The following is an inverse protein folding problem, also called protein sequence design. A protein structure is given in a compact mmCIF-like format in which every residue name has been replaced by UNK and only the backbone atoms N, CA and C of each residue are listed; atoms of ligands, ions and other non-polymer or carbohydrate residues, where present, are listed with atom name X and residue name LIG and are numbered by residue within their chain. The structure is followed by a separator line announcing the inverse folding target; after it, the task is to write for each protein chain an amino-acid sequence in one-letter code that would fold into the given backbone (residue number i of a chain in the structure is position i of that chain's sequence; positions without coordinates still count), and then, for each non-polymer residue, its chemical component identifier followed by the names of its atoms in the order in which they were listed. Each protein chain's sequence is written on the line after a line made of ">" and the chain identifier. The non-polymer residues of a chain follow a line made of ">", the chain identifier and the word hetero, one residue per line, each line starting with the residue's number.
data_IF_369824158687
#
_entry.id   IF_369824158687
#
_cell.length_a   1.000
_cell.length_b   1.000
_cell.length_c   1.000
_cell.angle_alpha   90.00
_cell.angle_beta   90.00
_cell.angle_gamma   90.00
#
_symmetry.space_group_name_H-M   'P 1'
#
loop_
_entity.id
_entity.type
_entity.pdbx_description
1 polymer ?
#
# COMPACT_ATOMS: atom_id res chain seq x y z
N UNK A 1 15.36 -1.13 -21.02
CA UNK A 1 15.24 -0.78 -20.88
C UNK A 1 17.03 -0.20 -21.07
N UNK A 2 17.38 -0.99 -20.03
CA UNK A 2 19.54 -0.84 -20.46
C UNK A 2 19.77 -1.19 -21.48
N UNK A 3 19.48 -1.95 -22.45
CA UNK A 3 19.57 -2.57 -23.59
C UNK A 3 19.69 -1.15 -24.87
N UNK A 4 19.00 -0.82 -24.76
CA UNK A 4 18.30 0.80 -25.48
C UNK A 4 19.18 2.03 -24.66
N UNK A 5 19.83 2.06 -23.31
CA UNK A 5 20.38 3.20 -22.88
C UNK A 5 21.07 2.57 -21.59
N UNK A 6 22.46 2.10 -22.14
CA UNK A 6 23.11 1.54 -20.79
C UNK A 6 23.91 2.51 -20.10
N UNK A 7 23.52 3.49 -19.85
CA UNK A 7 23.32 4.69 -19.17
C UNK A 7 22.48 4.88 -18.05
N UNK A 8 21.42 3.72 -18.31
CA UNK A 8 20.39 4.48 -17.47
C UNK A 8 20.51 3.68 -15.92
N UNK A 9 20.67 4.32 -14.89
CA UNK A 9 20.58 3.54 -13.55
C UNK A 9 19.33 2.98 -12.97
N UNK A 10 19.54 2.31 -12.30
CA UNK A 10 18.07 2.01 -11.22
C UNK A 10 18.05 2.35 -10.50
N UNK A 11 17.35 2.96 -9.40
CA UNK A 11 16.82 3.90 -8.17
C UNK A 11 16.09 2.66 -7.67
N UNK A 12 16.37 2.67 -6.19
CA UNK A 12 15.17 2.21 -5.70
C UNK A 12 15.10 2.05 -3.98
N UNK A 13 14.17 2.24 -3.43
CA UNK A 13 14.18 2.20 -1.88
C UNK A 13 14.78 1.03 -1.16
N UNK A 14 15.35 1.00 -0.29
CA UNK A 14 16.14 0.06 0.82
C UNK A 14 14.99 -1.13 1.17
N UNK A 15 13.86 -0.92 1.73
CA UNK A 15 12.75 -1.90 1.61
C UNK A 15 12.21 -2.41 0.33
N UNK A 16 12.11 -1.88 -0.41
CA UNK A 16 11.86 -2.12 -2.24
C UNK A 16 12.57 -2.95 -2.47
N UNK A 17 13.70 -2.55 -2.03
CA UNK A 17 15.13 -3.73 -2.54
C UNK A 17 14.80 -4.57 -2.47
N UNK A 18 15.16 -4.49 -0.56
CA UNK A 18 14.78 -5.65 0.28
C UNK A 18 14.09 -7.15 -0.30
N UNK A 19 12.62 -6.44 -0.09
CA UNK A 19 11.45 -7.47 -0.79
C UNK A 19 11.67 -7.74 -1.68
N UNK A 20 11.60 -7.12 -3.04
CA UNK A 20 12.12 -8.20 -4.18
C UNK A 20 13.03 -8.69 -4.41
N UNK A 21 14.54 -8.79 -4.21
CA UNK A 21 15.53 -8.95 -3.38
C UNK A 21 14.95 -11.10 -2.94
N UNK A 22 14.05 -10.24 -1.86
CA UNK A 22 13.70 -11.97 -0.89
C UNK A 22 13.03 -13.04 -1.92
N UNK A 23 11.57 -11.94 -2.48
CA UNK A 23 10.54 -12.18 -3.30
C UNK A 23 11.06 -13.41 -4.56
N UNK A 24 11.78 -12.80 -5.24
CA UNK A 24 12.77 -13.49 -6.25
C UNK A 24 13.82 -14.39 -6.80
N UNK A 25 14.00 -14.24 -5.46
CA UNK A 25 15.10 -15.82 -5.11
C UNK A 25 14.63 -17.14 -4.95
N UNK A 26 14.91 -18.11 -5.63
CA UNK A 26 13.63 -19.17 -5.90
C UNK A 26 14.81 -19.79 -4.72
N UNK A 27 15.72 -20.29 -3.95
CA UNK A 27 15.77 -20.19 -2.76
C UNK A 27 14.80 -20.42 -1.66
N UNK A 28 13.80 -19.31 -2.03
CA UNK A 28 13.06 -18.66 -1.03
C UNK A 28 11.54 -19.59 -0.77
N UNK A 29 11.77 -20.39 -1.99
CA UNK A 29 10.04 -20.93 -2.66
C UNK A 29 9.52 -21.33 -1.62
N UNK A 30 9.80 -21.96 -0.87
CA UNK A 30 9.45 -22.52 0.77
C UNK A 30 9.17 -21.93 1.69
N UNK A 31 9.15 -20.96 1.80
CA UNK A 31 9.58 -19.70 2.63
C UNK A 31 8.38 -18.64 2.09
N UNK A 32 8.06 -18.72 0.34
CA UNK A 32 7.41 -17.69 0.04
C UNK A 32 5.80 -18.57 -0.19
N UNK A 33 5.87 -19.97 -0.18
CA UNK A 33 4.97 -20.99 -0.07
C UNK A 33 3.94 -20.56 1.33
N UNK A 34 4.83 -20.41 2.52
CA UNK A 34 4.15 -20.41 4.00
C UNK A 34 3.82 -19.25 4.21
N UNK A 35 4.42 -17.81 3.51
CA UNK A 35 4.10 -16.92 3.78
C UNK A 35 2.56 -17.27 2.70
N UNK A 36 2.53 -17.22 1.77
CA UNK A 36 1.39 -17.13 0.98
C UNK A 36 0.38 -18.17 1.66
N UNK A 37 0.46 -19.55 2.29
CA UNK A 37 -0.59 -20.03 3.21
C UNK A 37 -0.83 -19.19 4.43
N UNK A 38 0.22 -18.58 5.18
CA UNK A 38 -0.08 -17.22 6.34
C UNK A 38 -1.00 -16.67 5.94
N UNK A 39 -1.12 -15.87 4.78
CA UNK A 39 -1.92 -14.69 4.03
C UNK A 39 -3.21 -15.47 4.06
N UNK A 40 -3.36 -16.56 3.19
CA UNK A 40 -4.82 -17.06 2.68
C UNK A 40 -5.31 -17.64 4.22
N UNK A 41 -4.68 -17.94 5.42
CA UNK A 41 -5.24 -18.22 6.27
C UNK A 41 -5.71 -17.06 7.06
N UNK A 42 -4.99 -16.22 7.18
CA UNK A 42 -5.83 -14.69 7.43
C UNK A 42 -6.72 -14.26 7.23
N UNK A 43 -6.90 -13.85 5.50
CA UNK A 43 -7.88 -13.86 5.04
C UNK A 43 -9.26 -14.55 5.25
N UNK A 44 -9.01 -16.01 5.28
CA UNK A 44 -10.43 -16.75 5.97
C UNK A 44 -10.72 -16.05 7.37
N UNK A 45 -9.82 -15.63 8.00
CA UNK A 45 -10.95 -14.77 9.56
C UNK A 45 -11.06 -13.95 9.17
N UNK A 46 -10.78 -12.86 8.24
CA UNK A 46 -11.55 -11.71 7.43
C UNK A 46 -12.84 -12.11 6.62
N UNK A 47 -13.28 -13.45 6.60
CA UNK A 47 -14.67 -14.23 6.15
C UNK A 47 -14.77 -14.38 4.47
N UNK A 48 -13.57 -14.19 3.62
CA UNK A 48 -13.83 -14.63 2.54
C UNK A 48 -13.81 -16.61 2.60
N UNK A 49 -14.42 -17.19 1.60
CA UNK A 49 -14.57 -18.70 1.62
C UNK A 49 -13.22 -19.18 1.11
N UNK A 50 -13.14 -20.62 1.77
CA UNK A 50 -12.10 -21.16 1.12
C UNK A 50 -12.11 -21.57 -0.33
N UNK A 51 -13.08 -21.66 -1.10
CA UNK A 51 -12.37 -21.35 -2.47
C UNK A 51 -12.05 -19.62 -2.97
N UNK A 52 -11.71 -18.63 -2.50
CA UNK A 52 -11.28 -17.35 -2.51
C UNK A 52 -10.30 -17.53 -2.02
N UNK A 53 -10.00 -18.22 -0.35
CA UNK A 53 -8.51 -18.22 0.08
C UNK A 53 -7.59 -19.36 -0.53
N UNK A 54 -8.19 -20.00 -1.54
CA UNK A 54 -7.31 -21.19 -2.22
C UNK A 54 -6.58 -20.21 -3.45
N UNK A 55 -7.43 -19.54 -3.93
CA UNK A 55 -7.36 -18.62 -5.27
C UNK A 55 -5.98 -17.63 -5.20
N UNK A 56 -6.43 -17.04 -4.06
CA UNK A 56 -5.40 -15.82 -3.19
C UNK A 56 -4.03 -16.60 -2.70
N UNK A 57 -3.83 -18.08 -2.01
CA UNK A 57 -2.73 -18.57 -2.00
C UNK A 57 -2.52 -18.87 -3.77
N UNK A 58 -2.62 -19.67 -4.20
CA UNK A 58 -2.13 -19.41 -5.77
C UNK A 58 -1.64 -18.39 -6.36
N UNK A 59 -2.81 -17.36 -6.42
CA UNK A 59 -2.02 -16.05 -7.03
C UNK A 59 -0.70 -15.41 -5.94
N UNK A 60 -0.57 -15.57 -4.96
CA UNK A 60 0.81 -15.01 -4.14
C UNK A 60 1.97 -16.42 -3.93
N UNK A 61 1.60 -16.93 -4.87
CA UNK A 61 2.70 -18.29 -4.95
C UNK A 61 3.46 -18.44 -6.43
N UNK A 62 2.33 -17.73 -7.28
CA UNK A 62 2.84 -18.09 -8.73
C UNK A 62 3.62 -16.09 -9.05
N UNK A 63 2.55 -15.24 -8.24
CA UNK A 63 3.24 -13.78 -8.56
C UNK A 63 4.65 -13.31 -8.55
N UNK A 64 5.11 -13.74 -7.78
CA UNK A 64 6.63 -13.34 -7.58
C UNK A 64 7.94 -14.09 -8.38
N UNK A 65 7.38 -15.47 -8.66
CA UNK A 65 8.07 -16.11 -9.99
C UNK A 65 7.81 -15.52 -11.49
N UNK A 66 6.88 -14.39 -11.12
CA UNK A 66 6.19 -13.44 -12.80
C UNK A 66 7.17 -12.17 -12.16
N UNK A 67 7.96 -11.58 -11.70
CA UNK A 67 8.68 -10.66 -11.46
C UNK A 67 10.00 -10.90 -11.44
N UNK A 68 10.65 -9.90 -12.00
CA UNK A 68 12.26 -9.91 -12.78
C UNK A 68 12.57 -8.73 -12.13
N UNK A 69 13.22 -9.12 -10.62
CA UNK A 69 14.05 -8.70 -9.92
C UNK A 69 14.97 -8.46 -10.56
N UNK A 70 15.53 -6.93 -10.38
CA UNK A 70 16.92 -6.32 -11.02
C UNK A 70 17.37 -5.55 -9.76
N UNK A 71 18.53 -5.84 -9.51
CA UNK A 71 19.81 -5.45 -8.69
C UNK A 71 19.88 -3.69 -8.89
N UNK A 72 19.42 -2.80 -7.88
CA UNK A 72 19.46 -1.30 -8.40
C UNK A 72 20.91 -0.97 -8.41
N UNK A 73 21.50 0.27 -9.45
CA UNK A 73 22.12 0.48 -9.24
C UNK A 73 22.62 1.31 -7.80
N UNK A 74 21.99 2.09 -7.56
CA UNK A 74 21.71 2.85 -6.16
C UNK A 74 20.45 2.60 -5.08
N UNK A 75 20.88 1.94 -4.31
CA UNK A 75 19.56 2.41 -3.05
C UNK A 75 19.43 3.80 -2.57
N UNK A 76 18.21 4.15 -2.02
CA UNK A 76 18.00 5.51 -1.65
C UNK A 76 17.43 4.91 -0.10
N UNK A 77 17.36 6.46 0.69
CA UNK A 77 16.80 6.22 1.66
C UNK A 77 16.13 8.27 1.82
N UNK A 78 14.87 8.33 3.05
CA UNK A 78 14.96 9.62 3.10
C UNK A 78 15.56 10.39 3.75
N UNK A 79 15.31 11.72 2.76
CA UNK A 79 16.41 12.71 2.70
C UNK A 79 17.65 12.76 1.47
N UNK A 80 18.10 11.65 1.10
CA UNK A 80 18.88 11.05 0.01
C UNK A 80 18.77 12.91 -1.08
N UNK A 81 20.10 12.95 -1.14
CA UNK A 81 19.99 13.84 -2.83
C UNK A 81 20.75 13.35 -4.00
N UNK A 82 19.66 13.26 -4.86
CA UNK A 82 19.78 12.85 -5.91
C UNK A 82 20.15 13.45 -7.47
N UNK A 83 20.91 13.46 -8.37
CA UNK A 83 20.99 14.23 -9.24
C UNK A 83 21.02 15.89 -8.66
N UNK A 84 21.75 16.26 -7.78
CA UNK A 84 22.57 17.59 -7.39
C UNK A 84 21.17 18.13 -7.13
N UNK A 85 20.36 17.68 -6.73
CA UNK A 85 18.68 18.96 -6.81
C UNK A 85 17.22 18.20 -6.77
N UNK A 86 17.47 16.40 -6.62
CA UNK A 86 16.30 16.00 -6.32
C UNK A 86 16.54 15.03 -4.96
N UNK A 87 15.71 15.48 -3.94
CA UNK A 87 15.19 15.05 -2.63
C UNK A 87 14.46 14.02 -3.00
N UNK A 88 15.00 13.09 -2.15
CA UNK A 88 14.38 11.70 -1.95
C UNK A 88 13.14 11.83 -0.67
N UNK A 89 11.83 11.86 -1.15
CA UNK A 89 11.13 11.95 0.17
C UNK A 89 10.43 10.76 0.08
N UNK A 90 10.14 10.08 1.27
CA UNK A 90 10.00 8.65 1.64
C UNK A 90 8.61 8.64 2.18
N UNK A 91 7.68 7.83 1.45
CA UNK A 91 6.09 8.21 1.37
C UNK A 91 5.00 7.37 1.28
N UNK A 92 5.56 6.28 2.46
CA UNK A 92 5.12 4.42 2.98
C UNK A 92 3.33 5.08 2.84
N UNK A 93 2.40 3.98 2.50
CA UNK A 93 1.33 4.03 2.25
C UNK A 93 0.64 3.00 0.88
N UNK A 94 0.72 3.97 -0.57
CA UNK A 94 0.78 2.79 -1.51
C UNK A 94 1.48 1.91 -1.62
N UNK A 95 2.78 1.64 -1.23
CA UNK A 95 3.54 0.24 -1.04
C UNK A 95 4.80 1.03 0.05
N UNK A 96 5.52 -0.01 0.56
CA UNK A 96 6.24 0.18 2.08
C UNK A 96 7.62 1.30 1.56
N UNK A 97 7.89 0.82 0.16
CA UNK A 97 9.12 1.55 -0.09
C UNK A 97 8.48 2.50 -1.20
N UNK A 98 7.53 2.96 -1.24
CA UNK A 98 7.38 3.94 -1.95
C UNK A 98 8.04 5.66 -1.68
N UNK A 99 8.08 6.42 -2.93
CA UNK A 99 9.16 7.49 -2.55
C UNK A 99 9.20 8.50 -4.07
N UNK A 100 8.92 9.71 -3.37
CA UNK A 100 8.91 11.17 -4.61
C UNK A 100 9.84 11.53 -4.32
N UNK A 101 10.18 12.10 -5.62
CA UNK A 101 11.61 13.28 -5.93
C UNK A 101 10.71 14.66 -5.94
N UNK A 102 11.35 15.53 -4.93
CA UNK A 102 11.61 16.70 -4.55
C UNK A 102 12.59 17.51 -5.50
N UNK A 103 11.75 18.67 -6.54
CA UNK A 103 12.67 19.41 -6.85
C UNK A 103 12.84 20.85 -6.00
N UNK A 104 12.98 21.30 -4.64
CA UNK A 104 13.64 22.33 -4.23
C UNK A 104 13.54 23.66 -4.92
N UNK A 105 14.35 23.89 -5.82
CA UNK A 105 14.80 25.07 -6.59
C UNK A 105 13.33 25.26 -7.51
N UNK A 106 12.85 24.10 -8.18
CA UNK A 106 12.33 24.35 -9.24
C UNK A 106 10.48 24.35 -8.64
N UNK A 107 10.20 24.23 -7.00
CA UNK A 107 9.23 23.11 -6.71
C UNK A 107 8.52 22.37 -7.68
N UNK A 108 9.08 21.39 -7.76
CA UNK A 108 8.46 19.98 -8.84
C UNK A 108 8.66 19.00 -7.83
N UNK A 109 7.40 18.23 -7.59
CA UNK A 109 7.59 16.65 -7.23
C UNK A 109 7.05 15.76 -8.17
N UNK A 110 7.70 14.82 -8.30
CA UNK A 110 7.58 13.92 -8.65
C UNK A 110 6.93 12.59 -8.31
N UNK A 111 5.70 12.03 -8.13
CA UNK A 111 4.68 11.72 -6.74
C UNK A 111 4.72 10.18 -7.26
N UNK A 112 5.00 9.87 -8.31
CA UNK A 112 5.11 8.25 -8.92
C UNK A 112 3.02 8.09 -8.23
N UNK A 113 3.20 6.94 -7.65
CA UNK A 113 1.50 7.08 -7.32
C UNK A 113 1.38 6.98 -5.85
N UNK A 114 1.98 7.85 -5.33
CA UNK A 114 1.75 8.70 -3.83
C UNK A 114 0.55 9.42 -4.37
N UNK A 115 0.21 10.42 -5.31
CA UNK A 115 -0.82 11.19 -5.77
C UNK A 115 -1.26 11.13 -6.73
N UNK A 116 -2.47 11.19 -7.29
CA UNK A 116 -2.63 10.88 -8.67
C UNK A 116 -3.55 12.31 -9.07
N UNK A 117 -3.81 12.32 -10.16
CA UNK A 117 -4.95 13.94 -11.02
C UNK A 117 -6.44 13.36 -10.77
N UNK A 118 -6.92 12.05 -10.69
CA UNK A 118 -7.96 11.75 -10.70
C UNK A 118 -8.50 10.83 -10.06
N UNK A 119 -7.93 9.92 -9.78
CA UNK A 119 -7.97 8.60 -8.68
C UNK A 119 -7.16 8.87 -7.54
N UNK A 120 -7.68 7.95 -6.60
CA UNK A 120 -6.52 7.79 -5.57
C UNK A 120 -5.68 6.37 -6.00
N UNK A 121 -4.94 6.40 -4.79
CA UNK A 121 -3.90 5.13 -5.67
C UNK A 121 -4.75 4.13 -4.21
N UNK A 122 -3.94 2.88 -4.89
CA UNK A 122 -4.76 1.67 -3.84
C UNK A 122 -3.68 1.82 -2.28
N UNK A 123 -4.75 2.04 -1.14
CA UNK A 123 -4.12 2.04 -0.15
C UNK A 123 -4.65 1.01 0.69
N UNK A 124 -3.98 -0.67 0.45
CA UNK A 124 -4.26 -1.65 1.10
C UNK A 124 -3.51 -1.96 2.42
N UNK A 125 -3.94 -2.81 3.17
CA UNK A 125 -3.08 -3.11 4.28
C UNK A 125 -2.28 -4.48 3.48
N UNK A 126 -0.68 -4.27 3.23
CA UNK A 126 -0.19 -5.36 3.21
C UNK A 126 0.63 -6.10 3.81
N UNK A 127 0.49 -7.40 3.91
CA UNK A 127 1.64 -8.27 5.01
C UNK A 127 3.17 -8.06 4.84
N UNK A 128 3.83 -7.34 5.83
CA UNK A 128 4.82 -7.25 5.80
C UNK A 128 5.64 -9.17 5.82
N UNK A 129 6.28 -9.78 4.89
CA UNK A 129 6.79 -10.52 5.12
C UNK A 129 7.62 -10.90 6.57
N UNK A 130 7.30 -12.49 7.06
CA UNK A 130 7.55 -12.65 8.62
C UNK A 130 9.05 -12.76 8.78
N UNK A 131 10.15 -13.08 7.43
CA UNK A 131 11.63 -12.76 7.15
C UNK A 131 11.95 -11.34 7.61
N UNK A 132 11.26 -10.12 7.46
CA UNK A 132 11.49 -8.92 7.81
C UNK A 132 11.04 -8.09 8.66
N UNK A 133 10.10 -9.19 9.17
CA UNK A 133 9.41 -8.31 10.11
C UNK A 133 10.43 -7.47 11.14
N UNK A 134 11.15 -8.18 11.83
CA UNK A 134 12.12 -7.87 13.07
C UNK A 134 13.08 -6.34 12.33
N UNK A 135 13.15 -6.64 11.08
CA UNK A 135 13.61 -4.74 10.62
C UNK A 135 12.55 -3.27 10.96
N UNK A 136 11.14 -4.42 10.20
CA UNK A 136 10.49 -2.88 9.86
C UNK A 136 9.20 -2.76 11.06
N UNK A 137 9.46 -3.38 12.04
CA UNK A 137 8.22 -3.71 13.39
C UNK A 137 8.34 -2.51 13.54
N UNK A 138 9.67 -1.79 13.33
CA UNK A 138 9.51 0.02 14.41
C UNK A 138 8.73 0.72 13.53
N UNK A 139 8.36 0.62 12.37
CA UNK A 139 7.42 1.29 11.79
C UNK A 139 5.78 0.90 11.44
N UNK A 140 5.42 -0.06 12.08
CA UNK A 140 3.97 -0.10 12.43
C UNK A 140 3.61 0.02 10.75
N UNK A 141 3.46 -0.94 9.84
CA UNK A 141 2.95 -0.90 8.43
C UNK A 141 2.07 -1.76 8.92
N UNK A 142 0.83 -2.43 10.19
CA UNK A 142 -0.22 -2.69 10.40
C UNK A 142 -1.39 -1.85 9.88
N UNK A 143 -0.75 -0.03 9.91
CA UNK A 143 -1.70 1.12 9.81
C UNK A 143 -1.51 2.13 8.52
N UNK A 144 -1.35 1.55 7.71
CA UNK A 144 -0.84 1.84 5.97
C UNK A 144 -1.46 2.80 5.52
N UNK A 145 -2.97 3.07 6.16
CA UNK A 145 -3.41 4.12 5.97
C UNK A 145 -2.87 6.01 7.21
N UNK A 146 -2.81 5.39 8.15
CA UNK A 146 -2.14 6.23 8.86
C UNK A 146 -0.51 6.86 8.05
N UNK A 147 0.09 6.06 7.61
CA UNK A 147 1.53 6.28 6.68
C UNK A 147 1.37 7.06 5.73
N UNK A 148 0.13 6.85 4.63
CA UNK A 148 -0.52 7.16 3.43
C UNK A 148 -1.06 8.81 3.92
N UNK A 149 -1.79 8.87 5.38
CA UNK A 149 -1.96 10.39 5.53
C UNK A 149 -1.20 10.99 5.88
N UNK A 150 -0.11 10.82 6.61
CA UNK A 150 1.31 11.36 7.33
C UNK A 150 2.05 11.96 5.81
N UNK A 151 2.05 10.91 5.09
CA UNK A 151 2.98 10.98 3.94
C UNK A 151 2.44 12.29 2.89
N UNK A 152 0.94 12.48 2.61
CA UNK A 152 0.24 13.29 2.21
C UNK A 152 0.73 14.42 3.32
N UNK A 153 0.33 14.55 4.13
CA UNK A 153 1.06 15.84 5.06
C UNK A 153 2.19 16.25 5.23
N UNK A 154 3.01 15.71 4.86
CA UNK A 154 4.58 15.78 4.60
C UNK A 154 4.69 16.73 3.42
N UNK A 155 4.31 15.70 2.12
CA UNK A 155 4.42 16.36 0.98
C UNK A 155 3.34 17.39 0.53
N UNK A 156 2.71 17.93 1.54
CA UNK A 156 1.84 19.04 1.34
C UNK A 156 2.72 20.27 1.63
N UNK A 157 3.53 20.10 2.74
CA UNK A 157 4.86 20.55 3.79
C UNK A 157 5.58 21.45 2.45
N UNK A 158 6.26 20.47 1.51
CA UNK A 158 7.28 20.67 0.49
C UNK A 158 6.88 22.27 -0.39
N UNK A 159 5.12 22.50 -0.18
CA UNK A 159 5.01 23.58 -0.97
C UNK A 159 5.23 23.28 -2.55
N UNK A 160 5.21 21.98 -2.89
CA UNK A 160 5.16 21.80 -4.07
C UNK A 160 4.39 23.05 -5.93
N UNK A 161 4.49 23.26 -6.62
CA UNK A 161 3.77 24.13 -7.17
C UNK A 161 2.90 23.05 -8.29
N UNK A 162 3.96 22.52 -8.62
CA UNK A 162 3.58 21.16 -9.90
C UNK A 162 3.72 19.59 -9.49
N UNK A 163 2.81 18.93 -9.10
CA UNK A 163 3.37 17.67 -9.22
C UNK A 163 3.04 16.60 -10.76
N UNK A 164 4.41 15.84 -10.87
CA UNK A 164 4.27 14.95 -12.64
C UNK A 164 4.02 13.17 -11.54
N UNK A 165 2.75 13.01 -11.68
CA UNK A 165 2.63 11.67 -11.39
C UNK A 165 3.02 10.71 -12.25
N UNK A 166 3.23 9.65 -11.74
CA UNK A 166 3.26 8.21 -12.64
C UNK A 166 2.42 7.89 -13.78
N UNK A 167 0.89 8.11 -13.01
CA UNK A 167 0.00 7.98 -14.45
C UNK A 167 -0.69 9.17 -14.72
N UNK A 168 -1.78 9.41 -15.25
CA UNK A 168 -2.77 10.40 -15.53
C UNK A 168 -1.79 11.76 -16.07
N UNK A 169 -2.87 12.80 -15.62
CA UNK A 169 -2.48 14.26 -15.79
C UNK A 169 -1.36 15.10 -14.70
N UNK A 170 -0.44 15.96 -15.36
CA UNK A 170 0.21 16.98 -14.39
C UNK A 170 -1.10 17.48 -13.33
N UNK A 171 -0.41 17.74 -12.13
CA UNK A 171 -0.88 19.00 -11.19
C UNK A 171 -0.78 19.80 -10.98
N UNK A 172 -1.49 21.01 -11.07
CA UNK A 172 -1.03 22.42 -11.28
C UNK A 172 -1.62 23.32 -10.28
N UNK A 173 -1.87 22.58 -9.05
CA UNK A 173 -2.79 22.92 -7.43
C UNK A 173 -2.45 21.97 -6.96
N UNK A 174 -1.61 21.68 -6.53
CA UNK A 174 -1.46 20.40 -5.96
C UNK A 174 -1.71 20.04 -3.86
N UNK A 175 -1.79 21.27 -3.23
CA UNK A 175 -2.81 21.40 -2.31
C UNK A 175 -4.05 20.99 -2.07
N UNK A 176 -4.65 21.54 -3.50
CA UNK A 176 -6.13 21.00 -3.76
C UNK A 176 -6.27 19.79 -3.68
N UNK A 177 -5.43 19.33 -4.50
CA UNK A 177 -5.71 17.48 -4.97
C UNK A 177 -5.09 16.64 -3.58
N UNK A 178 -4.45 17.65 -2.72
CA UNK A 178 -3.97 16.55 -1.48
C UNK A 178 -5.34 17.01 -0.41
N UNK A 179 -6.00 17.42 -0.61
CA UNK A 179 -7.18 18.14 0.16
C UNK A 179 -8.38 17.05 -0.31
N UNK A 180 -8.81 17.00 -1.57
CA UNK A 180 -9.66 16.44 -2.25
C UNK A 180 -8.90 14.74 -2.02
N UNK A 181 -7.63 14.48 -1.90
CA UNK A 181 -7.62 12.81 -1.72
C UNK A 181 -7.74 12.47 0.12
N UNK A 182 -7.49 13.28 0.83
CA UNK A 182 -7.58 13.54 1.97
C UNK A 182 -9.30 13.22 2.64
N UNK A 183 -9.89 14.05 1.65
CA UNK A 183 -11.62 14.20 2.19
C UNK A 183 -12.03 12.88 1.48
N UNK A 184 -11.76 12.39 0.37
CA UNK A 184 -12.14 11.00 0.00
C UNK A 184 -11.76 9.60 1.32
N UNK A 185 -10.74 10.05 1.89
CA UNK A 185 -10.32 8.73 2.79
C UNK A 185 -11.18 9.11 3.87
N UNK A 186 -11.68 10.22 4.35
CA UNK A 186 -12.45 10.74 5.14
C UNK A 186 -14.29 10.10 5.23
N UNK A 187 -14.42 10.36 3.90
CA UNK A 187 -15.51 10.15 3.91
C UNK A 187 -15.66 8.37 3.23
N UNK A 188 -15.21 7.52 3.14
CA UNK A 188 -14.67 5.96 3.04
C UNK A 188 -14.79 5.94 4.55
N UNK A 189 -14.11 6.57 5.72
CA UNK A 189 -14.14 5.99 7.04
C UNK A 189 -15.64 6.41 7.77
N UNK A 190 -16.17 7.36 7.45
CA UNK A 190 -16.88 7.49 7.65
C UNK A 190 -18.52 6.40 7.40
N UNK A 191 -18.11 6.37 6.13
CA UNK A 191 -19.34 5.11 5.46
C UNK A 191 -18.93 4.02 6.47
N UNK A 192 -17.68 3.45 6.19
CA UNK A 192 -17.29 2.22 6.86
C UNK A 192 -17.97 2.00 8.55
N UNK A 193 -17.56 3.36 8.97
CA UNK A 193 -18.13 3.33 10.34
C UNK A 193 -19.83 3.06 10.45
N UNK A 194 -20.11 3.55 9.55
CA UNK A 194 -21.80 3.63 9.70
C UNK A 194 -22.28 2.45 9.06
N UNK A 195 -21.65 1.33 8.68
CA UNK A 195 -21.78 -0.09 7.94
C UNK A 195 -22.01 -0.88 8.84
N UNK A 196 -20.44 -0.42 10.08
CA UNK A 196 -20.41 -1.47 10.92
C UNK A 196 -21.19 -1.49 12.13
N UNK A 197 -21.41 0.00 12.68
CA UNK A 197 -22.46 0.52 13.43
C UNK A 197 -23.43 -0.40 14.46
N UNK A 198 -24.66 -0.87 13.19
CA UNK A 198 -25.95 -1.53 14.06
C UNK A 198 -25.42 -2.86 13.83
N UNK A 199 -24.66 -3.32 13.26
CA UNK A 199 -23.78 -4.70 13.26
C UNK A 199 -22.57 -5.24 12.90
N UNK A 200 -21.87 -5.97 14.13
CA UNK A 200 -20.35 -6.46 13.66
C UNK A 200 -20.02 -7.06 11.84
N UNK A 201 -19.16 -6.69 11.25
CA UNK A 201 -18.96 -7.42 10.36
C UNK A 201 -17.89 -7.58 9.79
N UNK A 202 -17.78 -8.54 9.09
CA UNK A 202 -15.92 -9.17 8.66
C UNK A 202 -15.63 -8.05 7.52
N UNK A 203 -14.78 -7.84 7.80
CA UNK A 203 -13.51 -6.64 6.32
C UNK A 203 -14.21 -7.29 4.99
N UNK A 204 -14.08 -8.83 4.97
CA UNK A 204 -14.74 -8.78 3.33
C UNK A 204 -16.04 -8.52 2.91
N UNK A 205 -17.23 -8.93 4.32
CA UNK A 205 -18.56 -8.19 4.07
C UNK A 205 -18.03 -6.86 3.75
N UNK A 206 -17.71 -6.15 4.10
CA UNK A 206 -17.17 -4.26 4.23
C UNK A 206 -17.30 -3.76 3.06
N UNK A 207 -15.97 -4.40 2.23
CA UNK A 207 -15.10 -4.63 1.11
C UNK A 207 -16.12 -5.48 -0.26
N UNK A 208 -17.11 -6.03 0.15
CA UNK A 208 -18.10 -6.37 -1.30
C UNK A 208 -19.44 -5.83 -0.90
N UNK A 209 -19.59 -4.89 0.62
CA UNK A 209 -20.41 -3.34 0.02
C UNK A 209 -20.36 -2.15 -0.60
N UNK A 210 -18.72 -1.75 -0.58
CA UNK A 210 -18.47 -0.37 -1.00
C UNK A 210 -17.53 -0.69 -2.10
N UNK A 211 -16.78 -2.02 -2.61
CA UNK A 211 -16.49 -2.38 -3.87
C UNK A 211 -17.34 -2.84 -4.91
N UNK A 212 -18.02 -3.49 -4.27
CA UNK A 212 -19.26 -4.63 -5.45
C UNK A 212 -18.56 -6.04 -5.21
N UNK A 213 -19.69 -6.52 -5.83
CA UNK A 213 -19.13 -8.65 -6.02
C UNK A 213 -19.06 -9.22 -6.58
N UNK A 214 -18.98 -8.55 -7.92
CA UNK A 214 -18.13 -9.05 -9.06
C UNK A 214 -17.27 -8.97 -9.40
N UNK A 215 -15.54 -9.30 -8.53
CA UNK A 215 -14.51 -9.01 -8.90
C UNK A 215 -13.72 -10.18 -9.12
N UNK A 216 -12.77 -10.22 -9.65
CA UNK A 216 -12.30 -11.41 -9.79
C UNK A 216 -10.83 -12.17 -8.58
N UNK A 217 -9.92 -12.67 -8.70
CA UNK A 217 -9.11 -13.09 -7.41
C UNK A 217 -8.84 -11.68 -6.81
N UNK A 218 -7.51 -10.88 -7.95
CA UNK A 218 -6.88 -9.62 -7.40
C UNK A 218 -7.73 -8.30 -7.01
N UNK A 219 -8.98 -8.09 -7.77
CA UNK A 219 -9.84 -7.01 -7.16
C UNK A 219 -10.29 -7.37 -5.90
N UNK A 220 -10.54 -8.58 -5.59
CA UNK A 220 -11.09 -9.57 -4.36
C UNK A 220 -10.06 -9.08 -3.21
N UNK A 221 -8.69 -9.21 -3.85
CA UNK A 221 -8.04 -9.25 -2.39
C UNK A 221 -7.65 -7.08 -2.10
N UNK A 222 -7.49 -6.89 -3.47
CA UNK A 222 -7.00 -5.21 -3.57
C UNK A 222 -8.52 -4.69 -2.52
N UNK A 223 -9.70 -5.08 -2.72
CA UNK A 223 -10.64 -4.77 -2.07
C UNK A 223 -10.79 -4.95 -0.69
N UNK A 224 -10.30 -6.23 -0.23
CA UNK A 224 -10.30 -6.83 1.10
C UNK A 224 -9.22 -6.14 1.61
N UNK A 225 -7.88 -5.89 1.26
CA UNK A 225 -6.97 -4.54 2.20
C UNK A 225 -6.70 -3.83 2.06
N UNK A 226 -8.27 -2.91 0.92
CA UNK A 226 -8.22 -1.60 1.13
C UNK A 226 -9.06 -1.27 2.37
N UNK A 227 -10.45 -2.12 2.74
CA UNK A 227 -11.15 -2.40 2.81
C UNK A 227 -10.53 -2.48 4.83
N UNK A 228 -9.77 -3.23 4.70
CA UNK A 228 -8.86 -3.46 6.06
C UNK A 228 -7.95 -2.59 6.33
N UNK A 229 -7.52 -1.56 5.80
CA UNK A 229 -6.03 -0.65 6.28
C UNK A 229 -7.70 0.20 6.85
N UNK A 230 -8.87 0.56 6.28
CA UNK A 230 -10.07 1.52 7.01
C UNK A 230 -9.87 1.44 8.50
N UNK A 231 -10.62 -0.19 8.03
CA UNK A 231 -10.91 -1.09 9.27
C UNK A 231 -9.79 -0.54 10.70
N UNK A 232 -8.43 -1.04 10.72
CA UNK A 232 -7.65 -1.03 10.80
C UNK A 232 -7.17 0.53 11.67
N UNK A 233 -7.20 1.56 10.63
CA UNK A 233 -6.96 2.64 11.03
C UNK A 233 -7.92 3.38 12.12
N UNK A 234 -9.28 2.84 11.90
CA UNK A 234 -10.56 3.40 12.87
C UNK A 234 -10.17 2.56 14.50
N UNK A 235 -9.55 1.51 14.33
CA UNK A 235 -9.63 0.57 15.93
C UNK A 235 -8.43 1.38 16.33
N UNK A 236 -7.36 2.05 15.48
CA UNK A 236 -6.00 2.20 16.14
C UNK A 236 -6.48 3.84 16.90
N UNK A 237 -7.72 3.79 15.84
CA UNK A 237 -8.06 5.71 16.67
C UNK A 237 -8.72 5.26 17.63
N UNK A 238 -8.90 3.87 18.48
CA UNK A 238 -10.16 3.83 18.49
C UNK A 238 -11.71 3.93 18.82
N UNK A 239 -11.86 4.37 17.60
CA UNK A 239 -13.11 4.47 17.17
C UNK A 239 -14.03 3.20 16.92
N UNK A 240 -13.39 2.38 17.07
CA UNK A 240 -14.14 0.65 16.39
C UNK A 240 -13.21 -0.50 17.09
N UNK A 241 -14.25 -1.91 17.53
CA UNK A 241 -13.41 -2.79 18.22
C UNK A 241 -13.43 -3.79 17.45
N UNK A 242 -12.28 -4.99 17.72
CA UNK A 242 -12.05 -6.04 17.02
C UNK A 242 -12.77 -7.07 17.50
N UNK A 243 -13.70 -7.70 17.32
CA UNK A 243 -14.26 -9.04 17.83
C UNK A 243 -13.70 -10.11 17.33
N UNK A 244 -13.10 -11.34 17.50
CA UNK A 244 -13.42 -12.43 17.11
C UNK A 244 -14.50 -13.11 17.64
N UNK A 245 -15.20 -14.30 16.81
CA UNK A 245 -16.14 -15.21 17.15
C UNK A 245 -16.00 -15.99 15.80
N UNK A 246 -16.00 -17.35 16.63
CA UNK A 246 -15.86 -18.78 15.41
C UNK A 246 -14.93 -18.94 14.62
N UNK A 247 -13.70 -18.33 14.69
CA UNK A 247 -12.28 -18.10 14.40
C UNK A 247 -12.52 -16.94 13.32
N UNK A 248 -13.75 -15.68 12.86
CA UNK A 248 -13.47 -15.02 12.51
C UNK A 248 -13.42 -13.63 12.80
N UNK A 249 -12.97 -12.83 13.01
CA UNK A 249 -12.52 -10.98 12.64
C UNK A 249 -13.43 -10.56 12.15
N UNK A 250 -14.46 -9.25 13.21
CA UNK A 250 -15.57 -8.75 12.96
C UNK A 250 -15.27 -7.39 13.68
N UNK A 251 -15.61 -6.22 13.32
CA UNK A 251 -15.75 -4.62 13.61
C UNK A 251 -16.81 -4.37 13.93
N UNK A 252 -16.65 -3.84 14.67
CA UNK A 252 -18.02 -2.45 15.15
C UNK A 252 -17.60 -1.84 15.69
N UNK A 253 -18.69 -0.34 15.26
CA UNK A 253 -18.44 0.73 16.10
C UNK A 253 -18.59 0.69 17.52
#
# INVERSE_FOLDING_TARGET
>A
LKKKNPDLKIVMNEITHKILLWETDDSNAEDLKTEAKRAASLMKTYGISKKESDRIFQFFTMWPRLLRYRKPDITVSDYDIFLDNLEIVWTPGHSFGHTCLFNAKKKYLFSGDHILSRTTPHIGNFLVPNNLKDEYEKYNFDNILDHYLNSLDRIDKLNAKIIFPAHQDIIYNPHERILEIKKHHENRLAEISELIKEKPMTPYKVSKIHFGSDLDEINTFMALSEALGHLVYLENQGKIKKIEKNGQIFYMS
#
